data_IF_969557447630
#
_entry.id   IF_969557447630
#
_cell.length_a   1.000
_cell.length_b   1.000
_cell.length_c   1.000
_cell.angle_alpha   90.00
_cell.angle_beta   90.00
_cell.angle_gamma   90.00
#
_symmetry.space_group_name_H-M   'P 1'
#
loop_
_entity.id
_entity.type
_entity.pdbx_description
1 polymer ?
#
# COMPACT_ATOMS: atom_id res chain seq x y z
N UNK A 1 -7.08 -10.16 0.58
CA UNK A 1 -5.89 -9.42 1.79
C UNK A 1 -6.88 -8.56 2.38
N UNK A 2 -5.97 -7.99 3.75
CA UNK A 2 -6.67 -7.47 4.72
C UNK A 2 -5.66 -6.55 5.08
N UNK A 3 -6.45 -5.68 5.86
CA UNK A 3 -5.78 -4.43 6.60
C UNK A 3 -5.68 -4.62 8.04
N UNK A 4 -5.43 -4.53 8.88
CA UNK A 4 -4.66 -4.28 10.26
C UNK A 4 -4.29 -3.53 11.26
N UNK A 5 -4.51 -3.17 12.10
CA UNK A 5 -4.07 -2.85 13.62
C UNK A 5 -3.82 -3.61 14.93
N UNK A 6 -2.42 -3.36 15.19
CA UNK A 6 -2.01 -4.01 16.85
C UNK A 6 -2.02 -3.18 17.55
N UNK A 7 -1.90 -2.87 18.71
CA UNK A 7 -1.60 -2.40 19.92
C UNK A 7 -0.74 -2.86 20.50
N UNK A 8 0.88 -2.52 20.85
CA UNK A 8 1.16 -2.52 21.79
C UNK A 8 1.87 -1.55 22.83
N UNK A 9 1.74 -1.99 24.00
CA UNK A 9 2.32 -1.85 25.41
C UNK A 9 3.89 -1.86 25.60
N UNK A 10 4.15 -1.09 26.31
CA UNK A 10 5.80 -1.03 26.98
C UNK A 10 5.88 -0.33 28.24
N UNK A 11 6.92 -0.73 28.89
CA UNK A 11 7.20 0.08 30.19
C UNK A 11 8.23 0.56 30.40
N UNK A 12 9.27 0.92 29.16
CA UNK A 12 10.41 1.11 28.49
C UNK A 12 10.36 1.46 27.01
N UNK A 13 9.79 2.74 27.01
CA UNK A 13 9.87 3.09 25.49
C UNK A 13 11.06 3.18 25.05
N UNK A 14 11.29 2.64 23.63
CA UNK A 14 12.79 2.67 22.87
C UNK A 14 12.68 1.26 22.85
N UNK A 15 13.16 0.28 23.78
CA UNK A 15 13.58 -1.00 23.50
C UNK A 15 12.53 -2.10 22.84
N UNK A 16 13.05 -2.22 21.53
CA UNK A 16 12.28 -3.07 20.59
C UNK A 16 11.33 -4.35 21.53
N UNK A 17 12.24 -4.87 22.33
CA UNK A 17 12.31 -6.14 23.04
C UNK A 17 10.89 -6.09 24.12
N UNK A 18 10.30 -5.03 24.41
CA UNK A 18 9.97 -4.38 25.69
C UNK A 18 8.41 -4.51 25.12
N UNK A 19 8.18 -4.85 23.93
CA UNK A 19 6.46 -4.30 23.30
C UNK A 19 6.09 -5.30 23.48
N UNK A 20 4.73 -5.56 24.09
CA UNK A 20 3.60 -6.55 23.96
C UNK A 20 2.65 -6.52 22.98
N UNK A 21 1.62 -7.15 22.42
CA UNK A 21 0.79 -6.70 21.50
C UNK A 21 -0.65 -6.79 22.80
N UNK A 22 -1.10 -6.25 22.98
CA UNK A 22 -2.53 -6.17 23.89
C UNK A 22 -3.66 -6.37 23.04
N UNK A 23 -3.92 -5.89 21.69
CA UNK A 23 -5.28 -6.15 20.99
C UNK A 23 -4.98 -5.72 19.52
N UNK A 24 -5.59 -5.98 18.99
CA UNK A 24 -5.67 -6.54 17.47
C UNK A 24 -6.87 -5.96 17.02
N UNK A 25 -7.47 -5.48 15.64
CA UNK A 25 -8.38 -6.21 14.83
C UNK A 25 -7.57 -6.15 13.38
N UNK A 26 -8.66 -6.41 12.04
CA UNK A 26 -8.50 -6.74 11.07
C UNK A 26 -9.29 -7.11 10.37
N UNK A 27 -9.97 -6.55 9.37
CA UNK A 27 -10.73 -6.79 8.17
C UNK A 27 -10.53 -6.55 6.70
N UNK A 28 -11.10 -7.24 6.18
CA UNK A 28 -10.91 -7.61 4.49
C UNK A 28 -11.08 -6.59 3.91
N UNK A 29 -10.22 -6.73 2.54
CA UNK A 29 -10.89 -5.89 1.36
C UNK A 29 -11.32 -6.29 0.01
N UNK A 30 -12.15 -5.93 -0.28
CA UNK A 30 -12.71 -6.59 -1.90
C UNK A 30 -11.12 -7.08 -2.66
N UNK A 31 -10.79 -8.32 -3.43
CA UNK A 31 -10.19 -7.88 -4.39
C UNK A 31 -10.88 -7.86 -5.59
N UNK A 32 -10.89 -6.89 -6.28
CA UNK A 32 -11.23 -5.98 -7.89
C UNK A 32 -10.18 -6.93 -8.68
N UNK A 33 -10.80 -7.57 -9.55
CA UNK A 33 -10.42 -8.40 -10.87
C UNK A 33 -11.28 -7.72 -12.18
N UNK A 34 -11.27 -6.49 -12.71
CA UNK A 34 -12.12 -6.27 -14.05
C UNK A 34 -11.90 -6.90 -15.26
N UNK A 35 -10.21 -6.76 -15.55
CA UNK A 35 -10.01 -8.04 -16.56
C UNK A 35 -9.14 -8.97 -16.18
N UNK A 36 -8.81 -9.44 -17.29
CA UNK A 36 -7.52 -10.71 -16.90
C UNK A 36 -6.24 -10.05 -16.78
N UNK A 37 -5.42 -10.26 -15.85
CA UNK A 37 -3.96 -9.74 -15.30
C UNK A 37 -4.13 -8.45 -14.70
N UNK A 38 -5.71 -7.56 -14.60
CA UNK A 38 -6.08 -6.63 -13.84
C UNK A 38 -6.59 -7.02 -12.24
N UNK A 39 -5.55 -6.77 -11.36
CA UNK A 39 -5.45 -6.58 -9.82
C UNK A 39 -5.97 -5.07 -9.17
N UNK A 40 -6.94 -4.89 -8.74
CA UNK A 40 -7.59 -3.67 -8.36
C UNK A 40 -8.25 -3.68 -6.80
N UNK A 41 -8.04 -2.47 -6.06
CA UNK A 41 -8.29 -2.62 -4.81
C UNK A 41 -9.11 -0.77 -4.63
N UNK A 42 -10.38 -0.98 -4.25
CA UNK A 42 -10.83 0.04 -3.94
C UNK A 42 -9.87 0.78 -2.59
N UNK A 43 -9.91 2.09 -3.12
CA UNK A 43 -8.73 2.76 -2.54
C UNK A 43 -9.54 3.45 -0.99
N UNK A 44 -10.69 4.23 -1.35
CA UNK A 44 -11.06 4.69 0.27
C UNK A 44 -11.36 3.11 0.80
N UNK A 45 -12.04 2.12 0.63
CA UNK A 45 -11.95 0.98 1.47
C UNK A 45 -10.50 0.50 2.31
N UNK A 46 -9.35 0.85 1.47
CA UNK A 46 -8.08 0.75 2.16
C UNK A 46 -8.28 1.58 3.49
N UNK A 47 -8.52 2.74 2.86
CA UNK A 47 -8.44 3.59 3.80
C UNK A 47 -9.72 3.61 4.86
N UNK A 48 -10.88 3.22 4.69
CA UNK A 48 -11.49 3.15 5.68
C UNK A 48 -11.63 2.25 6.81
N UNK A 49 -11.21 0.99 6.14
CA UNK A 49 -10.93 -0.55 6.82
C UNK A 49 -9.43 -0.09 7.70
N UNK A 50 -8.19 1.03 7.49
CA UNK A 50 -7.53 1.22 8.47
C UNK A 50 -7.97 1.92 9.76
N UNK A 51 -8.61 2.94 9.09
CA UNK A 51 -9.28 3.57 10.27
C UNK A 51 -10.06 3.02 11.46
N UNK A 52 -11.02 1.91 10.34
CA UNK A 52 -11.82 0.58 11.38
C UNK A 52 -11.23 0.20 12.24
N UNK A 53 -9.83 -0.36 11.73
CA UNK A 53 -9.67 -1.22 12.20
C UNK A 53 -8.90 -0.50 13.40
N UNK A 54 -7.72 0.36 13.29
CA UNK A 54 -7.49 1.70 14.09
C UNK A 54 -8.54 1.73 15.89
N UNK A 55 -9.46 2.47 15.40
CA UNK A 55 -10.77 2.11 16.26
C UNK A 55 -10.77 0.98 16.80
N UNK A 56 -11.08 -0.32 16.45
CA UNK A 56 -11.82 -1.23 17.27
C UNK A 56 -10.73 -1.82 18.08
N UNK A 57 -9.27 -1.79 17.65
CA UNK A 57 -8.12 -2.36 17.92
C UNK A 57 -7.86 -1.85 19.23
N UNK A 58 -8.04 -0.13 19.56
CA UNK A 58 -7.71 0.73 20.39
C UNK A 58 -9.00 0.32 21.57
N UNK A 59 -10.06 0.40 21.02
CA UNK A 59 -11.44 0.35 21.96
C UNK A 59 -11.15 -1.17 22.87
N UNK A 60 -10.62 -2.02 22.22
CA UNK A 60 -10.32 -3.86 22.72
C UNK A 60 -9.36 -3.29 23.82
N UNK A 61 -8.12 -2.54 23.55
CA UNK A 61 -7.16 -2.15 24.43
C UNK A 61 -7.89 -1.36 26.26
N UNK A 62 -8.88 -0.72 25.37
CA UNK A 62 -9.97 0.68 26.52
C UNK A 62 -8.56 1.44 26.55
N UNK A 63 -7.70 1.73 25.60
CA UNK A 63 -6.66 3.06 25.40
C UNK A 63 -7.39 4.60 24.15
N UNK A 64 -7.18 5.22 24.84
CA UNK A 64 -7.20 6.82 23.85
C UNK A 64 -6.24 7.28 23.16
N UNK A 65 -6.24 8.44 22.29
CA UNK A 65 -5.16 8.78 21.90
C UNK A 65 -3.89 9.54 22.54
N UNK A 66 -4.03 10.16 23.88
CA UNK A 66 -3.55 10.47 25.02
C UNK A 66 -2.88 9.70 25.24
N UNK A 67 -3.16 7.89 24.89
CA UNK A 67 -1.83 6.87 26.08
C UNK A 67 -0.72 6.15 24.64
N UNK A 68 -0.78 6.67 23.45
CA UNK A 68 -0.71 6.68 21.87
C UNK A 68 0.91 7.38 22.12
N UNK A 69 1.85 6.95 22.03
CA UNK A 69 3.24 7.52 22.02
C UNK A 69 3.93 7.81 20.69
N UNK A 70 3.48 6.69 19.61
CA UNK A 70 3.79 6.63 18.36
C UNK A 70 2.71 6.08 17.55
N UNK A 71 2.59 5.44 16.19
CA UNK A 71 1.98 4.79 15.12
C UNK A 71 3.56 4.63 14.20
N UNK A 72 3.26 3.16 13.88
CA UNK A 72 3.87 2.50 13.16
C UNK A 72 3.12 2.29 11.79
N UNK A 73 3.81 2.61 10.58
CA UNK A 73 2.89 1.77 9.39
C UNK A 73 3.64 1.19 8.72
N UNK A 74 3.05 -0.07 7.92
CA UNK A 74 3.41 -0.66 6.89
C UNK A 74 2.40 -1.26 6.28
N UNK A 75 2.61 -1.52 4.83
CA UNK A 75 1.99 -1.95 3.71
C UNK A 75 2.01 -2.66 2.70
N UNK A 76 1.44 -2.53 2.08
CA UNK A 76 1.74 -3.97 1.36
C UNK A 76 2.59 -2.50 0.03
N UNK A 77 3.29 -3.35 -0.99
CA UNK A 77 4.32 -1.97 -1.81
C UNK A 77 3.97 -1.96 -2.93
N UNK A 78 4.43 -0.92 -3.56
CA UNK A 78 4.05 -1.21 -5.34
C UNK A 78 2.95 -0.86 -5.75
N UNK A 79 1.92 -1.05 -4.72
CA UNK A 79 0.49 -0.46 -4.83
C UNK A 79 0.28 1.15 -4.87
N UNK A 80 0.04 1.46 -6.25
CA UNK A 80 -0.44 2.57 -6.82
C UNK A 80 -1.71 3.11 -6.65
N UNK A 81 -1.98 4.50 -5.75
CA UNK A 81 -3.27 5.43 -5.77
C UNK A 81 -2.76 6.30 -6.35
N UNK A 82 -3.87 7.40 -7.25
CA UNK A 82 -3.96 8.77 -7.90
C UNK A 82 -4.98 9.39 -6.71
N UNK A 83 -5.07 10.49 -6.48
CA UNK A 83 -6.26 11.37 -5.98
C UNK A 83 -5.83 12.90 -6.02
N UNK A 84 -7.62 13.49 -5.96
CA UNK A 84 -7.82 14.99 -5.96
C UNK A 84 -6.64 15.53 -4.96
N UNK A 85 -6.02 16.48 -5.33
CA UNK A 85 -5.45 17.14 -3.60
C UNK A 85 -6.36 18.38 -2.94
N UNK A 86 -7.27 18.79 -3.68
CA UNK A 86 -8.26 19.38 -3.02
C UNK A 86 -9.13 18.65 -1.81
N UNK A 87 -9.89 17.66 -1.87
CA UNK A 87 -10.60 16.70 -1.12
C UNK A 87 -10.14 15.54 -0.75
N UNK A 88 -8.88 14.67 -1.38
CA UNK A 88 -8.43 13.34 -0.98
C UNK A 88 -9.35 12.57 -1.92
N UNK A 89 -10.16 12.76 -2.45
CA UNK A 89 -11.25 11.98 -3.23
C UNK A 89 -9.93 11.02 -4.09
N UNK A 90 -10.10 9.60 -4.16
CA UNK A 90 -9.46 8.96 -5.27
C UNK A 90 -9.84 8.77 -6.65
N UNK A 91 -9.10 8.99 -7.90
CA UNK A 91 -9.58 9.73 -8.88
C UNK A 91 -9.79 8.01 -9.16
N UNK A 92 -9.46 6.60 -9.12
CA UNK A 92 -9.84 5.53 -9.38
C UNK A 92 -9.38 4.85 -8.67
N UNK A 93 -9.39 3.49 -8.45
CA UNK A 93 -9.31 1.96 -7.99
C UNK A 93 -7.66 2.00 -7.51
N UNK A 94 -7.28 1.60 -7.09
CA UNK A 94 -5.59 1.56 -6.43
C UNK A 94 -5.28 0.03 -7.15
N UNK A 95 -4.41 0.61 -8.39
CA UNK A 95 -3.34 -0.50 -9.30
C UNK A 95 -2.37 -1.29 -8.30
N UNK A 96 -3.29 -2.45 -8.08
CA UNK A 96 -2.74 -3.45 -7.13
C UNK A 96 -0.67 -4.11 -7.47
N UNK A 97 0.02 -4.49 -6.82
CA UNK A 97 1.26 -4.75 -7.12
C UNK A 97 1.42 -5.95 -7.67
N UNK A 98 0.55 -7.19 -8.28
CA UNK A 98 0.04 -8.06 -8.79
C UNK A 98 -0.19 -7.73 -10.37
N UNK A 99 -0.57 -6.66 -10.33
CA UNK A 99 -1.35 -6.25 -11.81
C UNK A 99 -0.12 -5.60 -13.25
N UNK A 100 -0.76 -6.56 -13.84
CA UNK A 100 0.05 -7.01 -15.27
C UNK A 100 -0.26 -5.79 -16.56
N UNK A 101 -1.45 -5.07 -15.96
CA UNK A 101 -2.12 -4.12 -17.22
C UNK A 101 -1.11 -3.42 -17.59
N UNK A 102 0.02 -2.38 -17.17
CA UNK A 102 1.45 -2.49 -17.97
C UNK A 102 2.04 -3.21 -18.82
N UNK A 103 1.97 -4.07 -19.34
CA UNK A 103 2.68 -4.73 -20.03
C UNK A 103 3.33 -4.01 -21.34
N UNK A 104 2.17 -4.10 -21.85
CA UNK A 104 2.76 -3.58 -23.01
C UNK A 104 3.64 -2.02 -22.76
N UNK A 105 3.09 -0.94 -22.21
CA UNK A 105 3.82 -0.28 -21.38
C UNK A 105 4.96 -0.13 -20.98
N UNK A 106 5.39 -1.18 -20.80
CA UNK A 106 7.00 -1.74 -19.88
C UNK A 106 7.34 -1.93 -21.19
N UNK A 107 7.22 -2.79 -22.21
CA UNK A 107 7.45 -3.34 -23.42
C UNK A 107 8.35 -2.13 -24.36
N UNK A 108 7.00 -1.00 -24.57
CA UNK A 108 7.28 -0.27 -25.01
C UNK A 108 8.91 0.98 -24.72
N UNK A 109 8.05 0.86 -23.28
CA UNK A 109 9.21 1.68 -22.74
C UNK A 109 10.84 0.94 -22.68
N UNK A 110 10.91 0.33 -22.51
CA UNK A 110 12.40 -0.82 -22.47
C UNK A 110 12.73 -0.67 -24.04
N UNK A 111 11.68 -1.04 -25.16
CA UNK A 111 12.49 -0.76 -26.35
C UNK A 111 12.76 0.67 -26.48
N UNK A 112 12.38 1.73 -26.46
CA UNK A 112 12.12 2.98 -27.27
C UNK A 112 12.88 3.89 -26.14
N UNK A 113 12.93 3.74 -25.03
CA UNK A 113 14.08 4.34 -23.69
C UNK A 113 14.91 3.46 -23.50
N UNK A 114 14.75 2.27 -23.41
CA UNK A 114 15.95 1.77 -22.44
C UNK A 114 17.30 1.05 -23.79
N UNK A 115 16.79 0.89 -24.53
CA UNK A 115 17.39 0.24 -25.57
C UNK A 115 17.65 -0.92 -25.59
N UNK A 116 16.38 -1.39 -25.11
CA UNK A 116 16.27 -3.01 -24.70
C UNK A 116 16.52 -3.36 -23.60
N UNK A 117 17.07 -2.90 -22.85
CA UNK A 117 17.87 -3.25 -21.88
C UNK A 117 16.69 -2.97 -20.28
N UNK A 118 16.24 -3.39 -19.99
CA UNK A 118 14.99 -3.93 -18.83
C UNK A 118 15.89 -3.30 -17.39
N UNK A 119 17.01 -3.42 -17.51
CA UNK A 119 17.74 -3.05 -15.96
C UNK A 119 18.49 -1.96 -16.18
N UNK A 120 18.40 -0.78 -17.12
CA UNK A 120 18.62 0.40 -17.70
C UNK A 120 18.71 1.47 -16.10
N UNK A 121 17.80 1.21 -15.87
CA UNK A 121 17.67 1.68 -14.44
C UNK A 121 18.18 1.65 -12.76
N UNK A 122 18.31 0.18 -13.05
CA UNK A 122 19.33 -0.41 -11.68
C UNK A 122 20.01 0.17 -11.29
N UNK A 123 21.26 0.93 -11.82
CA UNK A 123 22.12 1.46 -11.29
C UNK A 123 21.54 2.81 -10.01
N UNK A 124 20.27 3.38 -10.41
CA UNK A 124 19.20 4.85 -9.88
C UNK A 124 18.54 3.79 -8.92
N UNK A 125 17.63 2.69 -9.32
CA UNK A 125 16.73 2.43 -8.05
C UNK A 125 17.21 1.29 -7.18
N UNK A 126 17.47 0.23 -8.41
CA UNK A 126 18.00 -0.91 -8.06
C UNK A 126 17.06 -1.96 -8.69
N UNK A 127 15.85 -1.40 -9.43
CA UNK A 127 14.71 -2.17 -9.99
C UNK A 127 14.69 -2.33 -11.63
N UNK A 128 14.62 -3.40 -12.23
CA UNK A 128 14.21 -2.85 -13.71
C UNK A 128 12.82 -2.46 -13.68
N UNK A 129 12.70 -2.26 -15.01
CA UNK A 129 11.23 -2.31 -15.90
C UNK A 129 10.82 -3.24 -15.77
N UNK A 130 9.72 -3.51 -14.64
CA UNK A 130 8.29 -4.48 -14.77
C UNK A 130 7.25 -3.85 -14.90
N UNK A 131 5.92 -4.22 -14.66
CA UNK A 131 4.88 -4.34 -14.08
C UNK A 131 4.78 -4.41 -12.86
N UNK A 132 5.29 -5.12 -11.76
CA UNK A 132 4.83 -5.00 -10.89
C UNK A 132 5.44 -3.60 -10.01
N UNK A 133 6.51 -2.57 -10.45
CA UNK A 133 6.62 -1.23 -9.69
C UNK A 133 5.67 -0.24 -10.36
N UNK A 134 5.50 0.81 -8.90
CA UNK A 134 4.66 1.60 -9.41
C UNK A 134 5.05 2.89 -10.38
N UNK A 135 6.11 2.98 -10.98
CA UNK A 135 6.58 4.08 -12.12
C UNK A 135 5.25 3.91 -13.45
N UNK A 136 5.03 2.69 -13.56
CA UNK A 136 4.37 2.50 -14.69
C UNK A 136 3.15 2.52 -14.74
N UNK A 137 2.24 2.25 -13.18
CA UNK A 137 1.32 2.15 -12.93
C UNK A 137 0.85 3.80 -12.73
N UNK A 138 1.51 4.40 -12.55
CA UNK A 138 1.29 5.90 -11.79
C UNK A 138 1.18 6.60 -13.48
N UNK A 139 2.29 5.86 -14.71
CA UNK A 139 1.99 6.56 -15.66
C UNK A 139 0.86 6.15 -16.83
N UNK A 140 0.16 5.25 -16.16
CA UNK A 140 -1.33 4.51 -16.54
C UNK A 140 -2.49 5.26 -15.75
N UNK A 141 -1.91 5.96 -14.48
CA UNK A 141 -2.90 6.69 -14.11
C UNK A 141 -3.40 8.24 -14.64
N UNK A 142 -2.34 8.76 -15.14
CA UNK A 142 -2.22 9.83 -15.19
C UNK A 142 -2.31 9.90 -17.46
#
# INVERSE_FOLDING_TARGET
>A
TSTRCVVYATSTPREARSYVAIANHQLEHEQRYPAPGWCAHDANEIFENACAAMRAAMGAASVGAGDVACVGMTNQRETTVAWRRSDGTALCDAVVWLDTRTKDMCEEFVRDVCEGDAKKFAPVCGLPVSTYFSAMKMRWLL
#
